data_IF_939626478321
#
_entry.id   IF_939626478321
#
_cell.length_a   1.000
_cell.length_b   1.000
_cell.length_c   1.000
_cell.angle_alpha   90.00
_cell.angle_beta   90.00
_cell.angle_gamma   90.00
#
_symmetry.space_group_name_H-M   'P 1'
#
loop_
_entity.id
_entity.type
_entity.pdbx_description
1 polymer ?
#
# COMPACT_ATOMS: atom_id res chain seq x y z
N UNK A 1 -34.18 5.55 22.96
CA UNK A 1 -32.91 6.32 23.52
C UNK A 1 -31.56 6.87 22.49
N UNK A 2 -31.26 7.71 21.51
CA UNK A 2 -30.18 7.42 20.39
C UNK A 2 -29.22 7.83 21.06
N UNK A 3 -28.66 6.78 21.49
CA UNK A 3 -26.85 7.74 22.33
C UNK A 3 -26.25 7.93 21.33
N UNK A 4 -25.84 8.95 21.79
CA UNK A 4 -24.77 10.11 20.73
C UNK A 4 -23.59 9.05 20.75
N UNK A 5 -23.17 8.37 19.32
CA UNK A 5 -21.75 7.92 19.74
C UNK A 5 -20.74 9.35 19.80
N UNK A 6 -20.25 8.83 20.90
CA UNK A 6 -19.24 9.85 21.10
C UNK A 6 -18.46 9.56 19.93
N UNK A 7 -18.00 10.99 19.48
CA UNK A 7 -16.76 10.75 18.02
C UNK A 7 -15.69 10.41 19.29
N UNK A 8 -15.28 9.39 18.60
CA UNK A 8 -13.93 9.10 19.56
C UNK A 8 -12.65 9.38 18.26
N UNK A 9 -11.68 9.95 18.49
CA UNK A 9 -10.22 10.17 17.68
C UNK A 9 -9.60 8.75 18.17
N UNK A 10 -9.22 8.08 16.88
CA UNK A 10 -7.98 7.20 16.67
C UNK A 10 -7.10 7.14 15.52
N UNK A 11 -5.81 6.70 15.59
CA UNK A 11 -4.88 7.05 14.57
C UNK A 11 -4.22 5.62 14.65
N UNK A 12 -3.31 4.92 14.18
CA UNK A 12 -2.81 4.10 13.97
C UNK A 12 -3.88 2.87 12.59
N UNK A 13 -3.57 2.34 11.90
CA UNK A 13 -4.34 1.40 10.95
C UNK A 13 -4.73 -0.03 11.30
N UNK A 14 -3.56 -0.32 11.74
CA UNK A 14 -3.49 -1.46 12.65
C UNK A 14 -5.02 -1.72 13.39
N UNK A 15 -4.91 -0.90 14.65
CA UNK A 15 -6.06 -1.28 15.48
C UNK A 15 -7.38 -1.01 14.78
N UNK A 16 -7.18 0.14 14.22
CA UNK A 16 -8.01 0.84 13.84
C UNK A 16 -8.98 -0.60 12.13
N UNK A 17 -8.18 -1.30 11.42
CA UNK A 17 -8.63 -2.21 10.69
C UNK A 17 -9.34 -3.59 11.69
N UNK A 18 -8.81 -3.94 12.53
CA UNK A 18 -9.14 -4.98 14.01
C UNK A 18 -10.56 -4.39 14.34
N UNK A 19 -10.92 -2.93 14.85
CA UNK A 19 -11.86 -2.47 14.80
C UNK A 19 -12.83 -2.68 14.20
N UNK A 20 -12.78 -2.09 12.97
CA UNK A 20 -13.78 -2.19 11.10
C UNK A 20 -14.17 -3.54 11.20
N UNK A 21 -12.97 -4.61 11.11
CA UNK A 21 -13.08 -6.00 11.52
C UNK A 21 -14.36 -6.80 12.17
N UNK A 22 -13.80 -5.83 13.51
CA UNK A 22 -14.89 -6.18 14.87
C UNK A 22 -16.52 -5.86 14.47
N UNK A 23 -16.54 -4.54 13.75
CA UNK A 23 -18.05 -3.93 13.95
C UNK A 23 -18.85 -4.62 11.92
N UNK A 24 -17.58 -4.75 11.53
CA UNK A 24 -18.73 -4.98 10.00
C UNK A 24 -18.14 -5.54 9.25
N UNK A 25 -17.16 -7.20 9.99
CA UNK A 25 -16.33 -7.69 9.70
C UNK A 25 -17.94 -9.34 9.10
N UNK A 26 -17.61 -9.59 7.90
CA UNK A 26 -18.43 -11.13 7.54
C UNK A 26 -17.64 -11.96 7.12
N UNK A 27 -18.09 -13.16 6.88
CA UNK A 27 -17.35 -14.40 6.28
C UNK A 27 -17.12 -14.59 4.79
N UNK A 28 -17.80 -13.52 4.28
CA UNK A 28 -17.90 -12.70 2.99
C UNK A 28 -16.51 -11.55 2.75
N UNK A 29 -16.50 -11.04 3.52
CA UNK A 29 -15.51 -9.89 3.51
C UNK A 29 -14.67 -9.94 4.79
N UNK A 30 -13.61 -10.78 5.21
CA UNK A 30 -13.04 -10.97 6.08
C UNK A 30 -11.89 -10.76 5.75
N UNK A 31 -10.80 -9.95 6.59
CA UNK A 31 -9.56 -9.41 5.71
C UNK A 31 -8.60 -10.63 6.87
N UNK A 32 -8.67 -11.73 7.38
CA UNK A 32 -8.30 -12.78 7.99
C UNK A 32 -8.16 -13.96 7.41
N UNK A 33 -7.30 -14.60 6.66
CA UNK A 33 -7.42 -15.92 6.53
C UNK A 33 -8.14 -17.14 7.29
N UNK A 34 -8.63 -18.21 6.78
CA UNK A 34 -9.21 -19.07 8.23
C UNK A 34 -8.54 -19.74 8.67
N UNK A 35 -7.23 -20.31 8.14
CA UNK A 35 -5.85 -21.20 8.46
C UNK A 35 -5.02 -20.37 9.50
N UNK A 36 -4.99 -21.04 10.92
CA UNK A 36 -4.30 -20.07 11.79
C UNK A 36 -2.90 -20.22 11.43
N UNK A 37 -2.35 -20.68 10.30
CA UNK A 37 -1.20 -20.92 9.95
C UNK A 37 -0.87 -19.64 8.91
N UNK A 38 -2.18 -19.64 7.42
CA UNK A 38 -2.39 -18.72 6.71
C UNK A 38 -2.02 -17.04 7.84
N UNK A 39 -3.25 -16.72 8.66
CA UNK A 39 -3.69 -16.03 9.73
C UNK A 39 -2.56 -15.37 10.39
N UNK A 40 -1.04 -16.37 11.00
CA UNK A 40 -0.23 -15.98 11.41
C UNK A 40 1.06 -15.49 10.27
N UNK A 41 0.81 -15.90 9.28
CA UNK A 41 1.75 -15.11 8.15
C UNK A 41 0.99 -13.94 7.71
N UNK A 42 -0.54 -13.34 7.66
CA UNK A 42 -0.89 -12.49 7.29
C UNK A 42 -0.75 -11.57 8.00
N UNK A 43 -0.46 -11.67 9.69
CA UNK A 43 -0.35 -11.05 10.28
C UNK A 43 1.67 -10.36 10.72
N UNK A 44 1.74 -11.60 10.29
CA UNK A 44 3.90 -11.24 9.81
C UNK A 44 3.96 -10.34 8.53
N UNK A 45 3.54 -10.57 7.74
CA UNK A 45 3.49 -9.63 6.60
C UNK A 45 2.95 -8.00 6.74
N UNK A 46 1.54 -8.09 7.27
CA UNK A 46 1.28 -6.79 7.78
C UNK A 46 2.13 -6.42 8.99
N UNK A 47 2.79 -6.74 9.70
CA UNK A 47 3.57 -5.98 10.25
C UNK A 47 4.99 -5.54 9.96
N UNK A 48 5.47 -6.36 9.29
CA UNK A 48 6.86 -6.47 8.14
C UNK A 48 6.61 -5.82 7.12
N UNK A 49 5.36 -5.10 6.41
CA UNK A 49 4.93 -3.83 5.65
C UNK A 49 4.80 -2.58 6.72
N UNK A 50 4.52 -2.52 7.66
CA UNK A 50 4.17 -1.75 8.38
C UNK A 50 5.41 -0.95 9.32
N UNK A 51 6.15 -1.76 10.16
CA UNK A 51 7.25 -1.54 10.62
C UNK A 51 9.09 -1.33 9.65
N UNK A 52 8.79 -2.43 8.45
CA UNK A 52 9.90 -2.39 7.42
C UNK A 52 9.59 -1.47 5.87
N UNK A 53 8.47 -2.11 5.52
CA UNK A 53 8.21 -1.23 3.86
C UNK A 53 7.91 0.03 4.42
N UNK A 54 7.61 0.55 5.48
CA UNK A 54 7.46 2.15 5.42
C UNK A 54 8.73 2.88 5.46
N UNK A 55 9.85 2.16 6.08
CA UNK A 55 10.97 2.69 6.16
C UNK A 55 11.50 2.79 4.64
N UNK A 56 11.27 1.41 4.17
CA UNK A 56 11.64 1.30 2.50
C UNK A 56 11.11 2.61 1.89
N UNK A 57 9.68 2.65 1.68
CA UNK A 57 9.44 3.90 1.03
C UNK A 57 9.35 5.30 1.69
N UNK A 58 9.76 5.02 2.68
CA UNK A 58 10.40 6.67 3.11
C UNK A 58 11.79 7.33 2.99
N UNK A 59 12.67 5.99 3.02
CA UNK A 59 13.70 5.99 2.20
C UNK A 59 14.12 6.75 1.02
N UNK A 60 12.94 5.93 0.28
CA UNK A 60 12.95 5.78 -1.43
C UNK A 60 12.40 7.32 -1.38
N UNK A 61 11.36 7.94 -0.98
CA UNK A 61 10.73 8.86 -0.69
C UNK A 61 11.60 10.41 -0.36
N UNK A 62 12.65 10.14 0.51
CA UNK A 62 13.31 11.24 0.89
C UNK A 62 15.19 10.80 0.44
N UNK A 63 15.27 9.97 -0.73
CA UNK A 63 16.60 9.64 -0.95
C UNK A 63 17.03 10.58 -1.60
N UNK A 64 16.54 10.87 -2.42
CA UNK A 64 17.04 11.93 -3.83
C UNK A 64 16.24 13.29 -3.84
N UNK A 65 16.54 14.17 -3.97
CA UNK A 65 16.28 15.79 -3.64
C UNK A 65 14.85 15.93 -4.91
N UNK A 66 14.93 15.17 -5.85
CA UNK A 66 14.14 14.84 -7.06
C UNK A 66 12.61 14.24 -6.44
N UNK A 67 13.15 13.34 -5.56
CA UNK A 67 11.93 12.18 -5.31
C UNK A 67 11.22 13.11 -3.46
N UNK A 68 12.10 13.40 -3.52
CA UNK A 68 11.50 14.27 -2.00
C UNK A 68 10.65 15.94 -2.72
N UNK A 69 11.49 16.33 -3.49
CA UNK A 69 10.39 17.45 -4.04
C UNK A 69 8.98 17.17 -4.74
N UNK A 70 9.20 16.32 -5.75
CA UNK A 70 7.97 15.48 -6.16
C UNK A 70 6.85 14.43 -5.73
N UNK A 71 7.26 14.33 -4.51
CA UNK A 71 6.63 13.64 -3.43
C UNK A 71 6.19 14.62 -2.03
N UNK A 72 6.36 15.67 -2.28
CA UNK A 72 6.02 17.10 -1.25
C UNK A 72 4.92 17.70 -2.20
N UNK A 73 5.29 17.99 -3.45
CA UNK A 73 4.77 18.81 -4.48
C UNK A 73 3.48 17.81 -4.82
N UNK A 74 3.52 16.61 -4.88
CA UNK A 74 2.52 16.07 -5.85
C UNK A 74 1.12 15.65 -4.05
N UNK A 75 1.41 15.33 -3.09
CA UNK A 75 1.11 14.81 -1.98
C UNK A 75 -0.07 16.39 -1.83
N UNK A 76 0.94 17.69 -1.65
CA UNK A 76 -0.01 18.99 -1.08
C UNK A 76 -1.32 19.21 -2.07
N UNK A 77 -1.09 18.88 -3.54
CA UNK A 77 -1.63 19.43 -4.49
C UNK A 77 -2.87 18.46 -4.87
N UNK A 78 -2.74 17.20 -4.19
CA UNK A 78 -4.39 16.54 -4.36
C UNK A 78 -5.24 17.10 -3.07
N UNK A 79 -4.80 18.11 -2.44
CA UNK A 79 -6.17 19.35 -1.97
C UNK A 79 -6.66 20.45 -2.67
N UNK A 80 -7.46 19.98 -3.59
CA UNK A 80 -8.33 21.21 -4.29
C UNK A 80 -8.11 22.38 -3.60
N UNK A 81 -7.98 22.72 -2.72
CA UNK A 81 -8.19 23.85 -1.64
C UNK A 81 -6.40 24.73 -1.45
N UNK A 82 -5.74 23.58 -1.15
CA UNK A 82 -4.34 23.42 -1.13
C UNK A 82 -3.68 24.24 -3.17
N UNK A 83 -4.55 23.65 -3.88
CA UNK A 83 -4.25 23.61 -5.49
C UNK A 83 -4.23 25.30 -5.94
N UNK A 84 -5.27 25.83 -5.24
CA UNK A 84 -5.77 27.48 -5.27
C UNK A 84 -4.67 28.55 -5.00
N UNK A 85 -3.72 28.07 -4.22
CA UNK A 85 -2.98 28.45 -3.99
C UNK A 85 -1.61 28.11 -4.05
N UNK A 86 -1.30 27.06 -5.54
CA UNK A 86 -0.20 26.36 -5.36
C UNK A 86 1.08 26.70 -4.86
N UNK A 87 2.19 27.82 -5.31
CA UNK A 87 3.19 28.46 -4.93
C UNK A 87 3.51 28.50 -3.09
N UNK A 88 2.66 29.05 -2.73
CA UNK A 88 2.87 28.58 -1.36
C UNK A 88 2.36 27.04 -0.49
N UNK A 89 1.62 27.00 -0.73
CA UNK A 89 1.32 25.00 -0.91
C UNK A 89 2.88 24.48 -0.86
N UNK A 90 3.17 24.49 -2.12
CA UNK A 90 4.51 23.67 -2.63
C UNK A 90 5.83 24.54 -1.96
N UNK A 91 5.77 26.06 -1.27
CA UNK A 91 6.64 26.07 -0.47
C UNK A 91 6.83 25.65 0.64
N UNK A 92 5.49 25.63 1.29
CA UNK A 92 5.32 24.68 2.95
C UNK A 92 5.81 23.22 2.75
N UNK A 93 5.41 22.29 1.58
CA UNK A 93 5.71 21.49 1.11
C UNK A 93 6.89 20.90 1.00
N UNK A 94 8.19 21.99 0.40
CA UNK A 94 9.15 21.39 0.02
C UNK A 94 10.09 22.15 1.38
N UNK A 95 9.69 22.86 2.03
CA UNK A 95 10.60 22.96 3.66
C UNK A 95 9.76 21.71 4.42
N UNK A 96 8.67 21.26 4.36
CA UNK A 96 8.48 19.60 5.23
C UNK A 96 9.42 18.57 4.81
N UNK A 97 9.78 18.96 3.38
CA UNK A 97 10.32 17.35 2.68
C UNK A 97 11.91 17.96 3.23
N UNK A 98 12.72 18.65 3.19
CA UNK A 98 14.04 19.32 3.60
C UNK A 98 14.15 18.82 5.33
N UNK A 99 13.33 18.97 6.21
CA UNK A 99 13.20 18.23 7.68
C UNK A 99 13.27 17.22 7.19
N UNK A 100 12.18 16.36 6.37
CA UNK A 100 12.50 14.90 6.50
C UNK A 100 13.51 14.45 5.78
N UNK A 101 14.16 14.62 4.61
CA UNK A 101 15.98 14.57 4.49
C UNK A 101 16.89 14.78 5.52
N UNK A 102 16.68 15.36 6.42
CA UNK A 102 17.51 15.58 7.40
C UNK A 102 17.55 14.38 8.80
N UNK A 103 16.48 13.87 8.72
CA UNK A 103 15.49 12.97 9.65
C UNK A 103 15.92 11.61 9.59
N UNK A 104 16.44 11.67 8.10
CA UNK A 104 16.39 9.81 7.77
C UNK A 104 17.46 8.74 8.53
N UNK A 105 18.64 9.34 8.91
CA UNK A 105 18.69 8.58 10.34
C UNK A 105 18.28 8.30 11.39
N UNK A 106 18.16 9.26 11.66
CA UNK A 106 16.88 9.28 12.94
C UNK A 106 15.57 7.81 13.09
N UNK A 107 15.42 7.45 11.92
CA UNK A 107 14.49 6.62 11.48
C UNK A 107 14.86 5.67 11.09
N UNK A 108 16.04 5.16 11.00
CA UNK A 108 17.10 3.72 10.73
C UNK A 108 16.58 4.23 9.27
N UNK A 109 16.94 5.17 8.84
CA UNK A 109 17.02 4.98 6.96
C UNK A 109 18.02 6.40 6.92
N UNK A 110 19.01 5.26 6.31
CA UNK A 110 20.45 5.76 5.95
C UNK A 110 21.16 4.51 4.55
N UNK A 111 20.66 3.51 4.27
CA UNK A 111 21.20 2.50 3.03
C UNK A 111 20.09 2.74 2.66
N UNK A 112 19.52 3.12 1.23
CA UNK A 112 19.07 2.89 -0.12
C UNK A 112 19.66 1.30 -0.25
N UNK A 113 20.63 1.26 -0.64
CA UNK A 113 21.19 -0.10 -1.38
C UNK A 113 20.29 -1.58 -0.69
N UNK A 114 20.23 -1.03 0.52
CA UNK A 114 19.68 -2.18 1.56
C UNK A 114 17.99 -2.15 0.96
N UNK A 115 17.64 -0.60 1.40
CA UNK A 115 15.69 -0.67 1.22
C UNK A 115 15.44 -1.06 0.03
N UNK A 116 16.48 -0.73 -1.86
CA UNK A 116 16.19 -1.19 -3.27
C UNK A 116 16.37 -2.75 -3.19
N UNK A 117 16.84 -3.48 -2.43
CA UNK A 117 17.58 -4.64 -2.46
C UNK A 117 16.33 -5.28 -1.79
N UNK A 118 15.47 -4.46 -0.36
CA UNK A 118 14.25 -5.40 -0.03
C UNK A 118 12.92 -4.59 -1.10
N UNK A 119 12.83 -3.85 -1.64
CA UNK A 119 12.00 -3.73 -2.64
C UNK A 119 12.34 -4.48 -3.61
N UNK A 120 13.19 -4.90 -4.23
CA UNK A 120 13.32 -5.73 -5.45
C UNK A 120 12.93 -7.16 -4.99
N UNK A 121 13.16 -7.83 -3.57
CA UNK A 121 12.79 -9.09 -2.89
C UNK A 121 11.39 -8.94 -3.14
N UNK A 122 10.58 -7.76 -2.56
CA UNK A 122 9.29 -8.05 -2.20
C UNK A 122 8.32 -7.99 -3.45
N UNK A 123 9.21 -7.07 -4.95
CA UNK A 123 8.54 -6.82 -5.82
C UNK A 123 8.80 -8.42 -6.78
N UNK A 124 9.91 -9.13 -6.35
CA UNK A 124 9.79 -10.37 -7.35
C UNK A 124 8.75 -11.26 -6.79
N UNK A 125 8.65 -11.54 -5.60
CA UNK A 125 7.93 -12.17 -4.65
C UNK A 125 6.05 -11.69 -5.05
N UNK A 126 6.24 -10.85 -5.13
CA UNK A 126 4.48 -10.50 -5.27
C UNK A 126 4.36 -11.20 -7.14
N UNK A 127 5.27 -10.25 -7.50
CA UNK A 127 5.07 -10.66 -9.01
C UNK A 127 5.04 -12.20 -9.32
N UNK A 128 5.94 -12.87 -8.61
CA UNK A 128 5.91 -14.73 -8.74
C UNK A 128 4.43 -14.69 -8.13
N UNK A 129 3.93 -14.53 -7.58
CA UNK A 129 2.60 -14.90 -6.90
C UNK A 129 1.78 -14.66 -8.17
N UNK A 130 1.34 -13.39 -8.22
CA UNK A 130 0.58 -13.08 -9.00
C UNK A 130 0.47 -13.68 -10.46
N UNK A 131 1.55 -13.85 -10.91
CA UNK A 131 1.89 -14.56 -12.37
C UNK A 131 1.39 -15.97 -12.40
N UNK A 132 0.75 -16.65 -10.77
CA UNK A 132 0.25 -18.09 -10.70
C UNK A 132 -1.31 -17.67 -11.03
N UNK A 133 -1.73 -16.45 -11.37
CA UNK A 133 -3.29 -16.53 -11.15
C UNK A 133 -4.41 -16.09 -10.14
N UNK A 134 -2.69 -15.76 -8.95
CA UNK A 134 -3.91 -15.63 -7.87
C UNK A 134 -3.53 -14.01 -7.21
N UNK A 135 -5.06 -13.40 -7.45
CA UNK A 135 -5.05 -11.64 -7.44
C UNK A 135 -4.83 -10.94 -6.16
N UNK A 136 -4.02 -11.82 -5.30
CA UNK A 136 -3.86 -10.95 -3.96
C UNK A 136 -2.62 -12.52 -2.99
N UNK A 137 -1.90 -11.82 -2.48
CA UNK A 137 -1.34 -12.79 -1.55
C UNK A 137 -1.64 -14.13 -1.05
N UNK A 138 -2.51 -14.08 -0.65
CA UNK A 138 -3.19 -15.09 0.03
C UNK A 138 -4.14 -16.28 -0.82
N UNK A 139 -4.46 -15.42 -2.14
CA UNK A 139 -5.42 -16.28 -3.01
C UNK A 139 -5.97 -15.55 -3.45
N UNK A 140 -7.82 -15.84 -3.57
CA UNK A 140 -8.44 -15.16 -4.55
C UNK A 140 -9.03 -14.01 -3.51
N UNK A 141 -8.78 -13.50 -2.19
CA UNK A 141 -9.47 -12.30 -1.44
C UNK A 141 -7.97 -11.54 -0.96
N UNK A 142 -8.57 -10.27 -0.66
CA UNK A 142 -7.79 -9.31 -0.01
C UNK A 142 -7.93 -9.52 1.19
N UNK A 143 -6.74 -9.38 1.97
CA UNK A 143 -6.23 -9.56 3.26
C UNK A 143 -5.48 -8.46 3.90
N UNK A 144 -5.31 -8.21 5.65
CA UNK A 144 -4.80 -6.56 5.88
C UNK A 144 -3.03 -7.09 5.83
N UNK A 145 -2.75 -8.36 5.31
CA UNK A 145 -1.15 -7.97 4.59
C UNK A 145 -1.47 -7.30 3.05
N UNK A 146 -2.38 -7.42 2.05
CA UNK A 146 -2.13 -6.77 1.20
C UNK A 146 -2.70 -5.52 1.43
N UNK A 147 -3.47 -5.32 1.93
CA UNK A 147 -3.31 -3.62 2.08
C UNK A 147 -2.72 -2.31 2.78
N UNK A 148 -1.51 -3.40 3.98
CA UNK A 148 -0.12 -2.87 3.92
C UNK A 148 0.58 -2.77 3.35
N UNK A 149 0.73 -4.16 2.55
CA UNK A 149 2.32 -4.17 1.28
C UNK A 149 1.41 -2.88 0.21
N UNK A 150 0.36 -2.53 -0.13
CA UNK A 150 -0.89 -1.65 -1.15
C UNK A 150 -0.23 -0.54 0.07
N UNK A 151 -0.12 -0.57 0.52
CA UNK A 151 -0.21 1.07 0.97
C UNK A 151 1.45 1.98 0.82
N UNK A 152 2.08 1.03 1.10
CA UNK A 152 3.71 1.59 0.89
C UNK A 152 4.27 1.39 -1.00
N UNK A 153 3.83 0.34 -1.41
CA UNK A 153 3.40 0.13 -2.97
C UNK A 153 3.12 1.33 -3.63
N UNK A 154 1.88 1.47 -3.45
CA UNK A 154 0.66 2.71 -4.09
C UNK A 154 2.22 4.23 -4.07
N UNK A 155 2.67 4.39 -2.85
CA UNK A 155 4.01 5.59 -2.90
C UNK A 155 5.26 5.44 -3.85
N UNK A 156 5.78 3.75 -3.57
CA UNK A 156 6.45 3.81 -4.36
C UNK A 156 6.41 3.56 -6.14
N UNK A 157 5.18 3.29 -6.26
CA UNK A 157 5.22 3.18 -7.67
C UNK A 157 4.66 4.24 -8.04
N UNK A 158 4.80 5.08 -7.32
CA UNK A 158 4.38 7.08 -7.88
C UNK A 158 5.20 7.62 -7.76
N UNK A 159 6.76 7.85 -7.00
CA UNK A 159 7.76 8.25 -6.95
C UNK A 159 8.94 7.92 -7.91
N UNK A 160 9.70 9.03 -8.27
CA UNK A 160 10.37 8.69 -9.48
C UNK A 160 11.39 7.99 -9.57
N UNK A 161 12.56 7.53 -8.34
CA UNK A 161 13.43 6.68 -8.63
C UNK A 161 12.72 5.55 -8.01
N UNK A 162 12.38 4.69 -7.02
CA UNK A 162 11.30 3.27 -6.76
C UNK A 162 10.21 2.95 -7.76
N UNK A 163 9.70 3.69 -8.45
CA UNK A 163 8.31 3.49 -9.81
C UNK A 163 9.36 2.97 -10.63
N UNK A 164 10.76 3.32 -11.16
CA UNK A 164 11.18 2.37 -12.56
C UNK A 164 11.78 1.20 -11.48
N UNK A 165 11.99 1.01 -10.19
CA UNK A 165 12.21 -0.26 -9.86
C UNK A 165 11.04 -0.93 -10.35
N UNK A 166 9.51 -0.49 -9.67
CA UNK A 166 8.36 -1.57 -9.53
C UNK A 166 8.06 -1.59 -11.10
N UNK A 167 8.14 -0.73 -11.84
CA UNK A 167 8.03 -1.24 -13.54
C UNK A 167 8.90 -2.44 -14.27
N UNK A 168 9.97 -2.53 -13.06
CA UNK A 168 10.62 -4.13 -13.74
C UNK A 168 9.47 -5.06 -13.47
N UNK A 169 8.66 -4.52 -12.42
CA UNK A 169 7.85 -5.99 -12.38
C UNK A 169 6.38 -5.69 -12.66
N UNK A 170 5.85 -5.64 -13.91
CA UNK A 170 5.03 -5.62 -14.05
C UNK A 170 3.97 -5.77 -13.67
N UNK A 171 3.45 -7.11 -13.69
CA UNK A 171 2.20 -7.43 -12.64
C UNK A 171 1.94 -7.05 -11.37
N UNK A 172 3.16 -6.46 -11.10
CA UNK A 172 3.36 -5.59 -9.23
C UNK A 172 2.39 -4.46 -10.05
N UNK A 173 3.04 -3.94 -10.93
CA UNK A 173 2.84 -2.34 -11.36
C UNK A 173 1.06 -1.95 -11.64
N UNK A 174 0.58 -3.35 -12.10
CA UNK A 174 -0.37 -3.33 -12.60
C UNK A 174 -1.68 -4.18 -11.75
N UNK A 175 -0.80 -4.30 -10.45
CA UNK A 175 -1.33 -5.06 -9.17
C UNK A 175 -1.88 -3.54 -7.56
N UNK A 176 -0.84 -2.82 -8.13
CA UNK A 176 -0.72 -1.67 -7.47
C UNK A 176 -2.28 -0.81 -7.38
N UNK A 177 -2.28 -1.01 -9.47
CA UNK A 177 -3.60 0.14 -9.56
C UNK A 177 -4.83 -0.78 -9.29
N UNK A 178 -4.93 -2.01 -9.45
CA UNK A 178 -6.58 -2.99 -9.03
C UNK A 178 -6.93 -2.22 -7.95
N UNK A 179 -5.81 -2.14 -6.95
CA UNK A 179 -6.14 -2.72 -5.33
C UNK A 179 -6.63 -1.16 -4.98
N UNK A 180 -5.95 -0.28 -5.93
CA UNK A 180 -6.75 0.87 -5.55
C UNK A 180 -8.54 1.00 -4.95
N UNK A 181 -9.12 0.06 -6.13
CA UNK A 181 -10.14 0.25 -6.06
C UNK A 181 -10.47 -1.28 -6.37
N UNK A 182 -11.53 -1.71 -5.07
CA UNK A 182 -12.36 -3.38 -5.05
C UNK A 182 -13.29 -2.76 -5.06
N UNK A 183 -14.44 -2.19 -5.14
CA UNK A 183 -15.79 -2.17 -4.82
C UNK A 183 -16.37 -2.75 -5.56
N UNK A 184 -16.00 -3.45 -6.62
CA UNK A 184 -16.66 -3.74 -7.60
C UNK A 184 -15.97 -5.77 -7.42
N UNK A 185 -14.99 -5.64 -7.22
CA UNK A 185 -14.81 -7.38 -6.76
C UNK A 185 -15.49 -8.31 -6.35
N UNK A 186 -15.66 -9.47 -6.96
CA UNK A 186 -16.41 -10.34 -6.26
C UNK A 186 -16.45 -10.81 -5.28
N UNK A 187 -17.56 -10.98 -4.63
CA UNK A 187 -17.30 -11.90 -2.97
C UNK A 187 -17.53 -13.16 -2.80
N UNK A 188 -17.20 -14.11 -4.12
CA UNK A 188 -16.81 -15.30 -4.16
C UNK A 188 -15.38 -15.89 -4.40
N UNK A 189 -14.91 -16.54 -4.13
CA UNK A 189 -13.80 -17.41 -4.21
C UNK A 189 -14.04 -18.10 -6.19
N UNK A 190 -13.14 -17.63 -6.71
CA UNK A 190 -13.83 -18.08 -8.48
C UNK A 190 -12.95 -19.24 -8.92
N UNK A 191 -12.39 -19.51 -8.15
CA UNK A 191 -11.68 -21.02 -8.12
C UNK A 191 -12.49 -22.33 -8.96
N UNK A 192 -14.05 -21.76 -8.48
CA UNK A 192 -14.81 -22.72 -9.17
C UNK A 192 -15.26 -22.30 -10.61
N UNK A 193 -14.82 -21.13 -10.96
CA UNK A 193 -15.15 -21.09 -12.57
C UNK A 193 -13.74 -21.63 -13.55
N UNK A 194 -13.82 -22.12 -13.67
CA UNK A 194 -13.65 -23.29 -14.93
C UNK A 194 -13.98 -21.98 -16.22
N UNK A 195 -13.24 -21.17 -16.12
CA UNK A 195 -12.73 -20.20 -17.54
C UNK A 195 -12.39 -21.37 -18.67
N UNK A 196 -13.70 -21.64 -19.37
CA UNK A 196 -13.66 -22.37 -21.15
C UNK A 196 -12.90 -21.09 -21.95
N UNK A 197 -12.73 -21.63 -23.15
CA UNK A 197 -11.44 -20.72 -23.66
C UNK A 197 -12.35 -19.55 -24.41
N UNK A 198 -12.66 -18.92 -24.05
CA UNK A 198 -13.16 -17.33 -24.82
C UNK A 198 -13.52 -16.64 -23.73
N UNK A 199 -12.65 -15.44 -23.50
CA UNK A 199 -13.69 -13.99 -23.05
C UNK A 199 -12.65 -13.31 -22.28
N UNK A 200 -11.40 -12.56 -22.55
CA UNK A 200 -11.43 -11.41 -22.01
C UNK A 200 -12.62 -10.21 -21.93
N UNK A 201 -12.94 -10.03 -20.48
CA UNK A 201 -14.19 -9.37 -20.14
C UNK A 201 -12.92 -8.46 -18.91
N UNK A 202 -12.33 -7.55 -19.78
CA UNK A 202 -12.05 -6.56 -19.86
C UNK A 202 -12.74 -5.16 -18.61
N UNK A 203 -12.61 -4.87 -17.74
CA UNK A 203 -12.84 -3.36 -17.34
C UNK A 203 -12.16 -2.58 -17.83
#
# INVERSE_FOLDING_TARGET
MFGILALRYANDSTPLLLELEALHGTPRRNLHPESCGHGFLCALIEDFADEWLTKVMFEARFHTQEDAKFGATWQVLQSPDQAKNADAAIAAAEMFAARQRERRALVGCSDWSCMEKTLRMVCAALDANLRQGRPFIFGSRPTSADFAVYGQLRQLATDPLPSRIVMEYPAVWAWVFRVEDLTGYPDQDNSKLSVGPGGYRGV
#
